data_IF_540674285901
#
_entry.id   IF_540674285901
#
_cell.length_a   1.000
_cell.length_b   1.000
_cell.length_c   1.000
_cell.angle_alpha   90.00
_cell.angle_beta   90.00
_cell.angle_gamma   90.00
#
_symmetry.space_group_name_H-M   'P 1'
#
loop_
_entity.id
_entity.type
_entity.pdbx_description
1 polymer ?
#
# COMPACT_ATOMS: atom_id res chain seq x y z
N UNK A 1 21.74 -27.01 -28.30
CA UNK A 1 21.45 -25.87 -27.77
C UNK A 1 20.25 -24.57 -28.14
N UNK A 2 20.43 -24.46 -29.94
CA UNK A 2 18.67 -24.18 -30.28
C UNK A 2 17.42 -24.57 -29.58
N UNK A 3 17.56 -26.39 -30.54
CA UNK A 3 16.22 -26.48 -29.68
C UNK A 3 15.72 -26.21 -28.43
N UNK A 4 16.42 -26.31 -27.23
CA UNK A 4 16.27 -25.63 -26.26
C UNK A 4 15.80 -24.54 -25.92
N UNK A 5 16.86 -23.01 -26.27
CA UNK A 5 16.23 -22.02 -26.78
C UNK A 5 15.19 -21.75 -27.17
N UNK A 6 14.54 -22.53 -28.22
CA UNK A 6 12.91 -22.30 -28.92
C UNK A 6 12.27 -22.83 -27.97
N UNK A 7 12.49 -23.45 -27.33
CA UNK A 7 11.36 -24.40 -26.22
C UNK A 7 11.15 -23.65 -24.80
N UNK A 8 12.49 -22.55 -24.73
CA UNK A 8 12.74 -21.29 -23.43
C UNK A 8 11.58 -20.21 -24.09
N UNK A 9 11.56 -19.85 -25.53
CA UNK A 9 11.48 -18.75 -26.34
C UNK A 9 9.58 -19.22 -26.71
N UNK A 10 9.32 -20.85 -26.61
CA UNK A 10 7.76 -20.96 -26.64
C UNK A 10 7.08 -20.78 -25.19
N UNK A 11 7.68 -21.13 -24.31
CA UNK A 11 7.37 -21.01 -22.41
C UNK A 11 7.16 -19.23 -22.36
N UNK A 12 8.07 -18.76 -22.85
CA UNK A 12 8.02 -17.17 -22.65
C UNK A 12 6.92 -16.36 -23.19
N UNK A 13 6.96 -16.81 -24.67
CA UNK A 13 5.61 -16.53 -25.49
C UNK A 13 4.34 -16.71 -24.58
N UNK A 14 4.24 -18.20 -24.10
CA UNK A 14 3.00 -18.46 -23.42
C UNK A 14 2.50 -17.38 -21.81
N UNK A 15 3.86 -17.08 -21.75
CA UNK A 15 3.76 -16.29 -20.20
C UNK A 15 3.56 -14.91 -20.26
N UNK A 16 3.72 -14.43 -21.32
CA UNK A 16 3.52 -13.09 -21.94
C UNK A 16 2.09 -13.41 -22.60
N UNK A 17 1.69 -14.10 -23.20
CA UNK A 17 0.11 -14.07 -23.27
C UNK A 17 -0.61 -14.28 -21.65
N UNK A 18 -0.77 -14.96 -21.10
CA UNK A 18 -1.26 -14.92 -20.21
C UNK A 18 -0.78 -13.74 -19.12
N UNK A 19 0.01 -13.11 -19.34
CA UNK A 19 0.06 -11.51 -18.62
C UNK A 19 -0.49 -10.14 -19.19
N UNK A 20 -0.58 -10.86 -20.69
CA UNK A 20 -1.42 -9.63 -21.34
C UNK A 20 -2.66 -9.76 -21.24
N UNK A 21 -3.49 -11.32 -21.30
CA UNK A 21 -4.58 -11.35 -20.52
C UNK A 21 -4.99 -10.81 -19.26
N UNK A 22 -3.99 -10.70 -18.02
CA UNK A 22 -4.09 -10.40 -17.10
C UNK A 22 -4.37 -8.89 -16.89
N UNK A 23 -3.32 -8.39 -17.62
CA UNK A 23 -3.55 -6.73 -17.72
C UNK A 23 -4.10 -5.44 -18.30
N UNK A 24 -4.49 -6.48 -19.53
CA UNK A 24 -5.49 -5.82 -20.79
C UNK A 24 -7.08 -6.57 -20.65
N UNK A 25 -7.18 -7.57 -20.33
CA UNK A 25 -8.48 -8.05 -20.35
C UNK A 25 -9.17 -8.79 -19.17
N UNK A 26 -8.07 -8.43 -17.99
CA UNK A 26 -9.09 -8.43 -16.57
C UNK A 26 -9.03 -7.63 -16.39
N UNK A 27 -10.05 -7.12 -15.35
CA UNK A 27 -10.24 -6.07 -14.21
C UNK A 27 -9.50 -6.87 -12.76
N UNK A 28 -8.76 -5.64 -12.19
CA UNK A 28 -8.03 -5.64 -11.00
C UNK A 28 -9.18 -6.27 -10.17
N UNK A 29 -9.39 -7.76 -9.55
CA UNK A 29 -10.14 -7.78 -8.24
C UNK A 29 -9.97 -7.20 -7.22
N UNK A 30 -10.75 -6.84 -6.38
CA UNK A 30 -10.02 -6.24 -4.97
C UNK A 30 -10.30 -7.52 -4.14
N UNK A 31 -9.80 -6.59 -2.36
CA UNK A 31 -9.38 -7.23 -1.54
C UNK A 31 -8.11 -8.41 -1.49
N UNK A 32 -8.53 -9.69 -0.66
CA UNK A 32 -7.27 -11.01 -0.89
C UNK A 32 -6.74 -11.19 -2.15
N UNK A 33 -7.88 -11.17 -3.28
CA UNK A 33 -7.64 -12.01 -4.59
C UNK A 33 -6.54 -10.86 -5.48
N UNK A 34 -6.58 -9.59 -5.00
CA UNK A 34 -5.68 -8.72 -5.45
C UNK A 34 -4.29 -8.63 -5.32
N UNK A 35 -4.04 -9.27 -4.25
CA UNK A 35 -2.61 -10.08 -3.69
C UNK A 35 -2.45 -10.82 -4.36
N UNK A 36 -3.06 -12.35 -5.13
CA UNK A 36 -2.79 -12.74 -5.66
C UNK A 36 -2.57 -12.80 -7.59
N UNK A 37 -3.68 -11.92 -7.61
CA UNK A 37 -3.80 -11.13 -8.82
C UNK A 37 -2.07 -10.33 -9.37
N UNK A 38 -1.76 -9.18 -7.91
CA UNK A 38 -0.35 -9.15 -8.15
C UNK A 38 1.08 -10.02 -8.11
N UNK A 39 0.76 -10.89 -6.79
CA UNK A 39 2.22 -11.89 -7.33
C UNK A 39 1.73 -12.76 -8.73
N UNK A 40 0.65 -12.68 -9.26
CA UNK A 40 0.81 -13.93 -10.76
C UNK A 40 1.77 -13.07 -11.39
N UNK A 41 1.18 -11.48 -11.61
CA UNK A 41 2.17 -11.08 -12.52
C UNK A 41 3.82 -10.93 -11.96
N UNK A 42 3.96 -10.57 -11.06
CA UNK A 42 5.83 -10.85 -10.16
C UNK A 42 6.02 -11.87 -10.58
N UNK A 43 5.32 -12.92 -10.35
CA UNK A 43 5.80 -14.37 -11.14
C UNK A 43 5.75 -14.83 -12.88
N UNK A 44 4.93 -14.15 -13.21
CA UNK A 44 4.97 -14.14 -14.75
C UNK A 44 6.07 -13.11 -15.25
N UNK A 45 6.35 -12.12 -14.69
CA UNK A 45 7.56 -11.60 -15.12
C UNK A 45 8.72 -12.06 -14.76
N UNK A 46 9.16 -12.68 -13.67
CA UNK A 46 10.58 -13.14 -13.40
C UNK A 46 10.95 -14.76 -14.22
N UNK A 47 9.72 -15.79 -14.29
CA UNK A 47 10.07 -16.94 -15.31
C UNK A 47 10.07 -16.27 -16.74
N UNK A 48 9.22 -15.28 -16.89
CA UNK A 48 9.79 -14.59 -18.42
C UNK A 48 11.14 -14.48 -18.64
N UNK A 49 11.91 -13.62 -17.71
CA UNK A 49 13.16 -12.72 -17.64
C UNK A 49 13.90 -13.60 -17.83
N UNK A 50 13.39 -14.89 -16.78
CA UNK A 50 14.73 -16.03 -16.62
C UNK A 50 14.60 -16.73 -17.85
N UNK A 51 13.85 -17.25 -18.36
CA UNK A 51 13.95 -17.49 -20.06
C UNK A 51 14.63 -17.07 -21.04
N UNK A 52 14.27 -15.59 -20.81
CA UNK A 52 14.91 -14.35 -22.28
C UNK A 52 16.66 -14.23 -21.86
N UNK A 53 16.47 -14.90 -20.26
CA UNK A 53 18.11 -14.51 -19.81
C UNK A 53 19.16 -15.51 -20.51
N UNK A 54 18.43 -16.83 -20.08
CA UNK A 54 19.01 -18.26 -20.65
C UNK A 54 19.20 -18.31 -22.30
N UNK A 55 18.00 -17.87 -22.79
CA UNK A 55 18.32 -17.66 -24.58
C UNK A 55 19.25 -16.59 -25.10
N UNK A 56 19.53 -15.74 -24.45
CA UNK A 56 19.98 -14.59 -24.18
C UNK A 56 22.08 -15.08 -24.30
N UNK A 57 21.98 -15.83 -22.91
CA UNK A 57 23.12 -16.55 -23.31
C UNK A 57 23.64 -17.90 -24.10
N UNK A 58 22.29 -18.69 -24.43
CA UNK A 58 22.64 -19.12 -25.68
C UNK A 58 22.99 -18.47 -26.84
N UNK A 59 22.17 -17.47 -27.22
CA UNK A 59 22.92 -16.89 -28.40
C UNK A 59 24.34 -16.45 -28.39
N UNK A 60 24.68 -16.08 -27.16
CA UNK A 60 25.77 -15.00 -26.83
C UNK A 60 27.26 -16.28 -26.86
N UNK A 61 26.56 -17.17 -26.57
CA UNK A 61 27.25 -18.75 -26.46
C UNK A 61 28.30 -19.13 -27.88
N UNK A 62 27.16 -18.81 -28.82
CA UNK A 62 26.82 -19.05 -30.34
C UNK A 62 27.98 -18.16 -31.11
N UNK A 63 28.13 -16.79 -30.46
CA UNK A 63 28.85 -16.17 -31.20
C UNK A 63 27.91 -14.97 -31.70
N UNK A 64 26.43 -14.92 -31.14
CA UNK A 64 25.62 -13.95 -31.75
C UNK A 64 26.09 -12.70 -30.68
N UNK A 65 25.57 -11.43 -31.06
CA UNK A 65 25.82 -10.45 -30.65
C UNK A 65 26.91 -9.69 -30.75
N UNK A 66 27.73 -9.81 -32.01
CA UNK A 66 28.62 -9.29 -32.26
C UNK A 66 29.09 -7.91 -32.63
N UNK A 67 27.49 -7.47 -33.16
CA UNK A 67 27.66 -5.89 -33.35
C UNK A 67 28.07 -4.77 -31.68
N UNK A 68 27.56 -5.94 -30.51
CA UNK A 68 27.60 -4.76 -29.72
C UNK A 68 29.33 -4.83 -29.33
N UNK A 69 30.04 -4.06 -28.49
CA UNK A 69 31.34 -3.36 -28.48
C UNK A 69 31.54 -4.72 -26.39
N UNK A 70 32.31 -4.69 -26.49
CA UNK A 70 32.76 -4.97 -24.77
C UNK A 70 32.89 -6.61 -24.38
N UNK A 71 32.15 -6.89 -23.54
CA UNK A 71 31.56 -8.25 -22.79
C UNK A 71 29.70 -8.21 -23.08
N UNK A 72 29.92 -8.73 -24.46
CA UNK A 72 28.50 -8.59 -25.52
C UNK A 72 27.64 -9.02 -24.98
N UNK A 73 27.55 -10.25 -24.53
CA UNK A 73 26.38 -11.30 -24.24
C UNK A 73 25.80 -10.03 -22.24
N UNK A 74 27.07 -9.92 -21.65
CA UNK A 74 26.36 -9.52 -20.51
C UNK A 74 25.84 -8.15 -20.30
N UNK A 75 26.31 -7.10 -21.08
CA UNK A 75 25.73 -6.18 -21.62
C UNK A 75 24.08 -6.26 -22.01
N UNK A 76 23.40 -7.20 -22.70
CA UNK A 76 22.83 -7.36 -23.38
C UNK A 76 22.03 -8.16 -22.55
N UNK A 77 21.89 -8.72 -21.49
CA UNK A 77 21.46 -9.41 -20.24
C UNK A 77 21.13 -8.58 -19.34
N UNK A 78 22.35 -7.36 -19.47
CA UNK A 78 21.65 -6.31 -18.20
C UNK A 78 20.93 -4.96 -18.80
N UNK A 79 20.77 -5.22 -20.29
CA UNK A 79 19.81 -4.42 -20.26
C UNK A 79 18.64 -4.80 -20.77
N UNK A 80 18.50 -5.90 -21.21
CA UNK A 80 16.81 -6.65 -21.01
C UNK A 80 16.58 -6.57 -19.36
N UNK A 81 17.51 -6.96 -18.63
CA UNK A 81 17.12 -7.18 -16.96
C UNK A 81 16.38 -5.54 -16.54
N UNK A 82 16.97 -4.29 -16.95
CA UNK A 82 16.63 -3.25 -16.66
C UNK A 82 15.30 -2.60 -17.52
N UNK A 83 15.23 -3.39 -18.68
CA UNK A 83 13.65 -3.29 -19.09
C UNK A 83 12.67 -4.40 -18.52
N UNK A 84 12.77 -5.09 -18.14
CA UNK A 84 12.02 -5.83 -17.12
C UNK A 84 11.67 -5.32 -15.76
N UNK A 85 12.72 -4.64 -15.01
CA UNK A 85 12.61 -4.05 -13.95
C UNK A 85 11.42 -2.52 -14.14
N UNK A 86 11.66 -2.03 -15.42
CA UNK A 86 11.26 -0.80 -15.76
C UNK A 86 9.78 -1.38 -16.01
N UNK A 87 9.25 -2.61 -16.61
CA UNK A 87 8.35 -3.03 -16.73
C UNK A 87 7.46 -3.77 -15.63
N UNK A 88 7.96 -4.00 -14.58
CA UNK A 88 7.71 -4.38 -12.76
C UNK A 88 7.53 -3.22 -12.23
N UNK A 89 8.18 -2.24 -12.40
CA UNK A 89 7.76 -1.17 -11.68
C UNK A 89 6.21 -0.47 -11.74
N UNK A 90 6.16 -0.37 -13.57
CA UNK A 90 5.17 0.17 -13.86
C UNK A 90 4.08 -0.61 -13.38
N UNK A 91 4.13 -1.63 -13.41
CA UNK A 91 2.42 -2.93 -12.97
C UNK A 91 2.44 -2.84 -11.51
N UNK A 92 3.55 -2.11 -10.93
CA UNK A 92 3.32 -2.13 -9.08
C UNK A 92 3.45 -0.88 -8.44
N UNK A 93 3.67 0.20 -9.47
CA UNK A 93 3.85 1.41 -8.76
C UNK A 93 2.72 2.90 -9.03
N UNK A 94 2.88 3.55 -8.42
CA UNK A 94 2.02 4.82 -7.74
C UNK A 94 1.22 5.15 -9.72
N UNK A 95 -0.15 5.52 -9.42
CA UNK A 95 -0.84 5.80 -10.83
C UNK A 95 -0.28 6.90 -11.56
N UNK A 96 -0.04 6.42 -12.60
CA UNK A 96 0.56 7.10 -13.94
C UNK A 96 -0.23 8.11 -14.14
N UNK A 97 -1.64 8.94 -13.53
CA UNK A 97 -1.89 10.28 -13.39
C UNK A 97 -0.84 11.39 -13.36
N UNK A 98 0.19 11.18 -12.52
CA UNK A 98 1.20 12.03 -12.13
C UNK A 98 2.22 12.14 -13.76
N UNK A 99 2.30 11.25 -14.33
CA UNK A 99 3.25 11.58 -15.65
C UNK A 99 2.11 12.33 -16.79
N UNK A 100 3.22 13.27 -17.50
CA UNK A 100 2.77 13.51 -18.77
C UNK A 100 1.81 12.77 -19.51
N UNK A 101 0.75 13.13 -20.13
CA UNK A 101 -0.11 12.59 -21.14
C UNK A 101 1.21 11.63 -22.13
N UNK A 102 2.32 12.25 -23.24
CA UNK A 102 2.76 10.76 -23.60
C UNK A 102 3.38 9.97 -23.18
N UNK A 103 4.31 10.26 -21.79
CA UNK A 103 4.70 9.04 -20.97
C UNK A 103 3.95 8.10 -20.27
N UNK A 104 2.27 8.78 -20.14
CA UNK A 104 1.91 8.17 -19.46
C UNK A 104 0.94 6.84 -20.98
N UNK A 105 0.86 7.41 -21.92
CA UNK A 105 0.30 6.36 -23.21
C UNK A 105 1.40 5.54 -23.56
N UNK A 106 2.58 5.85 -23.26
CA UNK A 106 4.00 5.01 -24.04
C UNK A 106 3.96 4.13 -22.63
N UNK A 107 4.00 3.99 -21.43
CA UNK A 107 4.02 3.58 -19.97
C UNK A 107 3.02 2.45 -20.49
N UNK A 108 1.55 2.91 -20.93
CA UNK A 108 0.75 1.56 -21.08
C UNK A 108 1.06 0.40 -22.18
N UNK A 109 1.48 1.46 -23.10
CA UNK A 109 1.96 0.81 -24.69
C UNK A 109 3.18 -0.31 -24.46
N UNK A 110 3.97 0.09 -23.91
CA UNK A 110 5.08 -0.58 -24.08
C UNK A 110 5.39 -2.01 -23.51
N UNK A 111 4.95 -2.17 -22.39
CA UNK A 111 4.68 -3.89 -21.50
C UNK A 111 4.29 -4.64 -22.76
N UNK A 112 2.99 -4.23 -23.90
CA UNK A 112 2.38 -4.91 -24.71
C UNK A 112 3.23 -5.17 -26.00
N UNK A 113 4.09 -4.16 -26.51
CA UNK A 113 4.75 -4.17 -27.74
C UNK A 113 6.57 -4.55 -27.56
N UNK A 114 6.97 -4.33 -26.39
CA UNK A 114 8.05 -4.65 -26.40
C UNK A 114 8.58 -5.77 -26.54
N UNK A 115 7.56 -6.52 -25.17
CA UNK A 115 8.01 -8.50 -25.24
C UNK A 115 8.27 -8.96 -26.41
N UNK A 116 6.83 -8.82 -27.26
CA UNK A 116 6.78 -9.97 -28.56
C UNK A 116 8.13 -9.08 -29.33
N UNK A 117 8.30 -7.84 -29.66
CA UNK A 117 9.41 -7.78 -30.21
C UNK A 117 11.04 -8.18 -29.71
N UNK A 118 11.27 -8.53 -28.72
CA UNK A 118 12.02 -8.91 -28.12
C UNK A 118 12.39 -10.28 -28.17
N UNK A 119 11.17 -11.43 -27.97
CA UNK A 119 10.94 -12.64 -28.37
C UNK A 119 11.08 -13.41 -30.25
N UNK A 120 11.03 -12.16 -30.95
CA UNK A 120 11.27 -12.15 -32.26
C UNK A 120 12.79 -11.82 -32.79
N UNK A 121 13.08 -11.09 -31.96
CA UNK A 121 14.65 -10.75 -32.09
C UNK A 121 15.21 -12.07 -31.91
N UNK A 122 15.23 -12.55 -30.37
CA UNK A 122 15.52 -13.52 -30.16
C UNK A 122 15.60 -14.49 -30.68
N UNK A 123 14.35 -14.89 -31.24
CA UNK A 123 13.93 -16.28 -32.35
C UNK A 123 14.70 -15.88 -33.30
N UNK A 124 15.07 -14.81 -33.90
CA UNK A 124 15.65 -14.72 -35.11
C UNK A 124 17.26 -14.96 -34.95
N UNK A 125 17.56 -14.78 -33.90
CA UNK A 125 18.95 -14.45 -33.15
C UNK A 125 19.73 -16.06 -33.08
N UNK A 126 18.71 -16.89 -32.45
CA UNK A 126 18.89 -18.21 -32.08
C UNK A 126 18.79 -18.86 -33.20
N UNK A 127 18.15 -18.88 -34.44
CA UNK A 127 17.62 -19.42 -35.63
C UNK A 127 18.50 -18.78 -36.78
N UNK A 128 18.92 -17.83 -36.58
CA UNK A 128 19.43 -16.85 -37.40
C UNK A 128 20.80 -17.46 -38.61
N UNK A 129 21.05 -18.86 -38.59
CA UNK A 129 22.16 -19.98 -39.62
C UNK A 129 20.80 -20.16 -40.45
N UNK A 130 19.96 -20.43 -40.33
CA UNK A 130 18.53 -20.63 -41.03
C UNK A 130 18.10 -19.63 -41.77
N UNK A 131 18.29 -18.43 -41.74
CA UNK A 131 17.16 -17.22 -41.70
C UNK A 131 17.99 -16.10 -42.70
N UNK A 132 17.71 -15.88 -43.79
CA UNK A 132 18.82 -14.82 -44.18
C UNK A 132 17.60 -13.31 -44.25
N UNK A 133 17.76 -13.27 -42.96
CA UNK A 133 16.88 -11.89 -42.58
C UNK A 133 18.13 -10.80 -42.06
N UNK A 134 17.81 -9.19 -42.96
CA UNK A 134 18.45 -8.20 -42.55
C UNK A 134 18.89 -7.40 -41.06
N UNK A 135 20.14 -7.44 -40.87
CA UNK A 135 20.76 -7.13 -39.68
C UNK A 135 19.60 -6.43 -38.96
N UNK A 136 19.12 -5.25 -39.57
CA UNK A 136 18.22 -4.26 -38.90
C UNK A 136 17.42 -4.87 -37.88
N UNK A 137 16.47 -5.82 -38.91
CA UNK A 137 15.15 -6.47 -38.29
C UNK A 137 15.36 -6.84 -36.95
N UNK A 138 16.34 -7.60 -36.34
CA UNK A 138 16.40 -7.95 -34.82
C UNK A 138 17.57 -7.00 -34.43
N UNK A 139 18.43 -6.87 -34.70
CA UNK A 139 19.07 -5.23 -33.61
C UNK A 139 18.34 -4.04 -33.37
N UNK A 140 17.37 -3.51 -34.24
CA UNK A 140 16.83 -2.52 -34.11
C UNK A 140 15.53 -2.49 -32.41
N UNK A 141 15.25 -3.65 -32.22
CA UNK A 141 14.00 -4.36 -31.15
C UNK A 141 14.70 -4.19 -30.10
N UNK A 142 16.33 -4.68 -30.37
CA UNK A 142 17.08 -4.66 -29.29
C UNK A 142 17.25 -3.55 -28.58
N UNK A 143 18.20 -2.82 -29.65
CA UNK A 143 18.55 -1.39 -28.83
C UNK A 143 17.32 -0.53 -28.46
N UNK A 144 16.22 -0.76 -29.12
CA UNK A 144 15.18 0.43 -29.01
C UNK A 144 14.44 -0.21 -27.06
N UNK A 145 14.70 -1.51 -27.23
CA UNK A 145 14.11 -1.92 -25.50
C UNK A 145 15.19 -1.58 -24.77
N UNK A 146 16.02 -1.37 -24.94
CA UNK A 146 17.30 -1.04 -23.90
C UNK A 146 17.35 0.25 -23.74
N UNK A 147 17.17 0.72 -24.34
CA UNK A 147 17.34 2.60 -25.08
C UNK A 147 15.85 2.86 -23.60
N UNK A 148 14.56 2.59 -23.49
CA UNK A 148 13.50 2.57 -23.63
C UNK A 148 13.62 1.96 -22.34
N UNK A 149 14.34 0.58 -21.91
CA UNK A 149 14.33 0.38 -20.82
C UNK A 149 14.48 1.19 -19.78
N UNK A 150 15.97 2.31 -19.51
CA UNK A 150 16.61 2.74 -19.17
C UNK A 150 16.32 4.07 -18.89
N UNK A 151 15.46 4.56 -20.21
CA UNK A 151 14.45 5.99 -19.73
C UNK A 151 13.61 5.06 -19.03
N UNK A 152 12.80 4.28 -18.85
CA UNK A 152 11.45 4.22 -18.26
C UNK A 152 11.93 3.78 -16.21
N UNK A 153 13.73 3.01 -16.88
CA UNK A 153 13.92 2.30 -14.81
C UNK A 153 14.27 3.84 -14.85
N UNK A 154 15.05 5.02 -15.19
CA UNK A 154 15.17 6.48 -14.72
C UNK A 154 13.82 7.10 -14.68
N UNK A 155 13.06 7.35 -15.01
CA UNK A 155 11.78 8.20 -14.81
C UNK A 155 11.42 7.74 -13.48
N UNK A 156 10.81 6.36 -13.55
CA UNK A 156 10.35 5.45 -12.24
C UNK A 156 11.25 5.32 -11.61
N UNK A 157 12.24 4.32 -11.76
CA UNK A 157 13.03 4.18 -10.31
C UNK A 157 13.33 5.61 -9.90
N UNK A 158 14.19 6.32 -10.63
CA UNK A 158 14.87 7.31 -9.65
C UNK A 158 14.44 8.08 -9.21
N UNK A 159 12.63 8.68 -9.11
CA UNK A 159 12.63 9.17 -8.03
C UNK A 159 11.83 8.58 -6.76
N UNK A 160 11.59 6.75 -7.41
CA UNK A 160 11.68 5.89 -6.28
C UNK A 160 12.55 5.79 -5.58
N UNK A 161 14.18 5.62 -5.80
CA UNK A 161 14.93 5.59 -5.55
C UNK A 161 15.78 6.59 -4.83
N UNK A 162 15.48 8.05 -5.46
CA UNK A 162 15.57 9.32 -4.30
C UNK A 162 14.82 8.92 -3.83
N UNK A 163 13.43 8.94 -3.18
CA UNK A 163 12.31 8.98 -2.51
C UNK A 163 12.82 7.74 -1.46
N UNK A 164 13.52 6.78 -1.44
CA UNK A 164 13.78 5.37 -1.03
C UNK A 164 15.22 5.64 -0.17
N UNK A 165 16.08 6.65 -0.66
CA UNK A 165 17.36 6.87 0.00
C UNK A 165 17.02 8.30 0.38
N UNK A 166 16.36 8.91 0.39
CA UNK A 166 15.66 9.71 1.34
C UNK A 166 14.83 9.20 2.61
N UNK A 167 14.28 8.55 2.39
CA UNK A 167 13.60 7.75 3.27
C UNK A 167 14.24 6.83 4.24
N UNK A 168 15.30 5.94 3.56
CA UNK A 168 16.21 5.29 4.33
C UNK A 168 16.96 6.25 5.33
N UNK A 169 17.48 7.66 4.85
CA UNK A 169 18.05 8.80 5.62
C UNK A 169 17.21 8.98 6.65
N UNK A 170 15.55 9.22 6.41
CA UNK A 170 14.32 9.59 7.62
C UNK A 170 14.25 8.08 8.45
N UNK A 171 14.14 6.96 8.12
CA UNK A 171 14.25 5.78 8.77
C UNK A 171 15.36 6.11 10.04
N UNK A 172 16.50 5.85 9.69
CA UNK A 172 17.56 6.23 10.58
C UNK A 172 17.83 7.26 11.41
N UNK A 173 17.23 8.29 11.73
CA UNK A 173 17.00 10.19 11.91
C UNK A 173 15.57 10.34 11.96
N UNK A 174 15.25 10.58 12.40
CA UNK A 174 13.17 10.81 12.21
C UNK A 174 13.27 12.52 12.40
N UNK A 175 13.51 12.63 11.34
CA UNK A 175 12.66 14.24 11.38
C UNK A 175 11.28 14.67 11.62
N UNK A 176 11.58 14.15 13.14
CA UNK A 176 10.19 14.42 13.99
C UNK A 176 10.11 15.95 14.59
N UNK A 177 11.39 17.08 14.09
CA UNK A 177 11.63 18.32 13.96
C UNK A 177 10.31 19.02 13.80
N UNK A 178 9.21 18.53 12.66
CA UNK A 178 8.20 19.05 12.72
C UNK A 178 6.88 18.79 13.50
N UNK A 179 6.77 17.61 13.89
CA UNK A 179 6.09 16.91 15.30
C UNK A 179 6.30 17.54 16.70
N UNK A 180 7.54 17.21 16.88
CA UNK A 180 8.15 18.01 18.12
C UNK A 180 7.78 19.93 18.02
N UNK A 181 8.05 20.31 17.09
CA UNK A 181 7.57 22.07 16.81
C UNK A 181 6.14 21.95 16.95
N UNK A 182 5.13 21.06 16.58
CA UNK A 182 3.89 20.85 16.72
C UNK A 182 3.03 20.76 18.27
N UNK A 183 3.89 19.72 18.80
CA UNK A 183 3.74 19.36 20.40
C UNK A 183 3.91 20.33 21.09
N UNK A 184 5.31 20.96 21.06
CA UNK A 184 6.20 22.43 22.10
C UNK A 184 5.14 23.28 21.74
N UNK A 185 4.64 23.55 20.58
CA UNK A 185 3.85 24.64 20.39
C UNK A 185 2.90 24.70 20.52
N UNK A 186 1.86 23.51 20.77
CA UNK A 186 0.96 23.74 21.12
C UNK A 186 0.36 24.17 22.76
N UNK A 187 -0.53 25.28 22.56
CA UNK A 187 -0.95 25.42 23.68
C UNK A 187 -1.95 24.77 24.78
N UNK A 188 -0.85 23.82 25.53
CA UNK A 188 -2.22 23.11 26.41
C UNK A 188 -3.38 23.45 27.47
N UNK A 189 -3.07 24.95 27.48
CA UNK A 189 -4.24 25.53 27.95
C UNK A 189 -5.75 25.28 27.49
N UNK A 190 -5.53 25.45 25.94
CA UNK A 190 -6.61 25.83 24.93
C UNK A 190 -6.77 24.42 24.17
N UNK A 191 -5.90 24.00 23.80
CA UNK A 191 -5.49 22.87 22.47
C UNK A 191 -4.93 21.41 22.67
N UNK A 192 -5.13 21.34 24.08
CA UNK A 192 -4.17 19.89 24.27
C UNK A 192 -4.77 18.13 24.18
N UNK A 193 -6.17 18.17 23.27
CA UNK A 193 -7.11 17.53 22.72
C UNK A 193 -6.75 17.44 21.32
N UNK A 194 -5.40 18.37 20.73
CA UNK A 194 -5.16 18.09 19.53
C UNK A 194 -3.58 17.16 19.53
N UNK A 195 -2.73 17.25 20.75
CA UNK A 195 -2.20 16.38 21.45
C UNK A 195 -2.43 14.79 21.30
N UNK A 196 -3.31 14.23 21.66
CA UNK A 196 -3.87 12.75 21.74
C UNK A 196 -3.49 11.95 20.39
N UNK A 197 -3.73 12.91 19.22
CA UNK A 197 -3.52 12.08 18.11
C UNK A 197 -2.51 11.60 17.71
N UNK A 198 -1.06 11.95 18.36
CA UNK A 198 0.39 11.74 18.64
C UNK A 198 0.60 10.62 19.62
N UNK A 199 -0.55 10.40 20.73
CA UNK A 199 -0.26 8.92 21.21
C UNK A 199 -0.91 7.62 21.25
N UNK A 200 -1.09 7.48 20.06
CA UNK A 200 -1.68 6.41 19.79
C UNK A 200 0.07 5.79 19.31
N UNK A 201 -0.47 4.17 19.60
CA UNK A 201 0.83 3.12 19.63
C UNK A 201 1.53 3.40 17.94
N UNK A 202 0.56 3.85 17.26
CA UNK A 202 1.43 4.07 15.86
C UNK A 202 2.25 5.02 15.35
N UNK A 203 2.91 5.85 16.55
CA UNK A 203 3.56 6.99 16.77
C UNK A 203 4.87 6.61 17.15
N UNK A 204 6.26 6.72 16.35
CA UNK A 204 7.06 6.75 17.38
C UNK A 204 7.49 6.95 18.75
N UNK A 205 8.07 5.95 19.71
CA UNK A 205 8.32 6.25 21.01
C UNK A 205 8.43 7.88 21.51
N UNK A 206 9.40 8.10 20.83
CA UNK A 206 10.00 9.66 21.45
C UNK A 206 8.58 10.28 21.02
N UNK A 207 8.17 10.05 20.19
CA UNK A 207 7.18 11.28 19.82
C UNK A 207 5.74 11.68 20.61
N UNK A 208 5.31 9.96 20.86
CA UNK A 208 4.63 9.52 21.79
C UNK A 208 4.83 10.08 23.68
N UNK A 209 6.04 9.74 23.97
CA UNK A 209 6.13 10.46 25.15
C UNK A 209 6.62 11.60 25.38
N UNK A 210 6.82 12.13 24.27
CA UNK A 210 6.69 14.07 24.23
C UNK A 210 5.14 14.52 24.35
N UNK A 211 5.07 14.17 22.97
CA UNK A 211 2.99 14.28 23.70
C UNK A 211 2.37 14.20 24.87
N UNK A 212 2.87 13.11 25.60
CA UNK A 212 2.71 12.37 26.98
C UNK A 212 2.50 13.42 27.97
N UNK A 213 4.20 13.71 27.97
CA UNK A 213 4.52 15.02 29.03
C UNK A 213 3.97 16.00 28.59
N UNK A 214 3.81 16.64 27.12
CA UNK A 214 3.02 17.67 27.12
C UNK A 214 1.21 17.17 27.94
N UNK A 215 0.66 16.37 27.77
CA UNK A 215 -0.44 16.82 28.00
C UNK A 215 -0.53 15.96 29.67
N UNK A 216 -0.05 15.40 30.16
CA UNK A 216 0.54 15.66 31.70
C UNK A 216 0.92 16.61 32.38
N UNK A 217 1.52 17.81 31.93
CA UNK A 217 2.03 18.45 32.28
C UNK A 217 0.83 19.60 33.29
N UNK A 218 -0.88 19.48 32.55
CA UNK A 218 -1.95 20.09 32.72
C UNK A 218 -1.98 19.52 34.28
N UNK A 219 -2.55 20.03 35.27
CA UNK A 219 -2.61 19.01 36.55
C UNK A 219 -4.39 18.31 36.25
N UNK A 220 -5.65 19.09 35.76
CA UNK A 220 -6.63 19.01 35.68
C UNK A 220 -7.32 17.64 34.68
N UNK A 221 -5.47 17.26 33.42
CA UNK A 221 -6.22 16.42 32.61
C UNK A 221 -6.92 14.94 32.69
N UNK A 222 -7.42 14.75 33.89
CA UNK A 222 -7.86 13.47 33.83
C UNK A 222 -9.41 13.66 33.42
N UNK A 223 -9.81 14.77 34.65
CA UNK A 223 -10.71 15.46 34.51
C UNK A 223 -11.54 16.28 33.35
N UNK A 224 -10.11 16.67 32.65
CA UNK A 224 -10.55 17.15 31.43
C UNK A 224 -11.01 16.22 30.11
N UNK A 225 -9.91 15.08 30.15
CA UNK A 225 -10.69 13.58 29.34
C UNK A 225 -12.11 13.44 30.00
N UNK A 226 -12.48 13.25 31.29
CA UNK A 226 -13.62 12.94 31.61
C UNK A 226 -14.50 13.86 30.54
N UNK A 227 -14.70 15.09 30.76
CA UNK A 227 -15.55 15.81 30.50
C UNK A 227 -15.55 15.73 28.65
N UNK A 228 -14.15 15.34 28.07
CA UNK A 228 -14.55 15.15 26.59
C UNK A 228 -14.83 13.96 26.13
N UNK A 229 -15.44 12.97 26.86
CA UNK A 229 -15.69 11.49 26.64
C UNK A 229 -17.66 11.97 26.71
N UNK A 230 -18.21 13.09 27.22
CA UNK A 230 -19.51 13.61 27.41
C UNK A 230 -19.67 14.56 26.26
N UNK A 231 -18.43 14.66 25.01
CA UNK A 231 -18.96 15.09 23.72
C UNK A 231 -18.57 15.17 22.56
N UNK A 232 -18.40 16.08 21.83
CA UNK A 232 -17.94 14.98 20.24
C UNK A 232 -16.61 14.90 20.19
N UNK A 233 -15.72 15.08 21.43
CA UNK A 233 -13.95 14.44 21.32
C UNK A 233 -14.09 13.66 22.03
N UNK A 234 -15.31 12.89 22.30
CA UNK A 234 -14.91 11.58 22.88
C UNK A 234 -14.22 10.27 21.64
N UNK A 235 -13.75 10.93 20.51
CA UNK A 235 -12.86 9.81 19.49
C UNK A 235 -11.72 9.88 19.79
N UNK A 236 -11.26 11.03 20.53
CA UNK A 236 -9.81 11.46 20.42
C UNK A 236 -9.13 10.79 21.56
N UNK A 237 -10.59 11.11 22.72
CA UNK A 237 -10.41 10.26 24.27
C UNK A 237 -9.79 8.54 23.98
N UNK A 238 -10.63 8.24 23.48
CA UNK A 238 -10.47 6.60 23.12
C UNK A 238 -9.21 6.63 22.31
N UNK A 239 -8.68 6.99 21.26
CA UNK A 239 -7.16 7.15 20.90
C UNK A 239 -6.13 7.54 21.81
N UNK A 240 -6.81 8.12 22.88
CA UNK A 240 -5.18 8.53 23.97
C UNK A 240 -5.64 6.86 24.52
N UNK A 241 -6.85 6.54 25.11
CA UNK A 241 -6.95 5.04 26.33
C UNK A 241 -6.72 4.22 25.97
N UNK A 242 -6.83 4.19 24.34
CA UNK A 242 -6.42 2.41 24.01
C UNK A 242 -4.90 1.65 23.81
N UNK A 243 -4.02 2.94 23.83
CA UNK A 243 -2.46 3.05 23.79
C UNK A 243 -1.97 3.59 24.73
N UNK A 244 -2.94 4.01 25.85
CA UNK A 244 -2.14 4.44 27.01
C UNK A 244 -2.98 4.36 28.05
N UNK A 245 -2.34 4.11 29.26
CA UNK A 245 -3.13 3.90 30.68
C UNK A 245 -3.20 5.10 31.15
N UNK A 246 -4.27 5.19 32.22
CA UNK A 246 -4.88 6.36 32.92
C UNK A 246 -4.49 6.10 34.48
N UNK A 247 -3.94 7.10 35.22
CA UNK A 247 -4.27 6.28 36.70
C UNK A 247 -5.05 6.24 37.68
N UNK A 248 -6.21 6.91 37.47
CA UNK A 248 -7.35 6.67 37.90
C UNK A 248 -8.44 6.82 37.25
N UNK A 249 -8.60 5.31 37.21
CA UNK A 249 -9.54 4.52 36.09
C UNK A 249 -11.06 4.77 36.88
N UNK A 250 -11.06 4.89 38.49
CA UNK A 250 -12.75 4.89 38.95
C UNK A 250 -13.63 6.22 38.25
N UNK A 251 -12.64 7.42 37.61
CA UNK A 251 -12.94 8.56 37.19
C UNK A 251 -14.28 8.10 36.10
N UNK A 252 -13.26 7.43 35.65
CA UNK A 252 -13.99 7.29 34.01
C UNK A 252 -15.59 6.35 33.37
N UNK A 253 -15.53 5.51 34.84
CA UNK A 253 -16.63 4.59 34.55
C UNK A 253 -17.61 5.14 33.57
N UNK A 254 -18.60 5.90 34.31
CA UNK A 254 -19.88 6.51 33.78
C UNK A 254 -19.64 7.24 32.43
N UNK A 255 -18.62 8.01 32.23
CA UNK A 255 -18.27 8.99 30.96
C UNK A 255 -17.68 7.91 29.52
N UNK A 256 -17.01 6.72 30.27
CA UNK A 256 -16.78 5.53 29.15
C UNK A 256 -18.25 5.14 28.73
N UNK A 257 -19.32 5.35 28.92
CA UNK A 257 -20.47 4.84 28.62
C UNK A 257 -21.21 5.52 27.88
N UNK A 258 -21.05 7.19 28.10
CA UNK A 258 -21.40 8.20 27.12
C UNK A 258 -20.46 8.76 26.31
N UNK A 259 -19.24 7.93 26.45
CA UNK A 259 -18.78 8.66 25.38
C UNK A 259 -18.79 7.35 24.00
N UNK A 260 -19.04 6.01 24.56
CA UNK A 260 -19.76 5.17 23.78
C UNK A 260 -20.65 5.35 22.93
N UNK A 261 -22.04 5.71 23.23
CA UNK A 261 -23.04 6.57 23.28
C UNK A 261 -22.90 7.47 22.26
N UNK A 262 -21.85 8.84 22.46
CA UNK A 262 -21.75 9.65 21.27
C UNK A 262 -20.23 9.11 20.45
N UNK A 263 -19.94 7.85 20.55
CA UNK A 263 -19.42 7.33 19.33
C UNK A 263 -20.51 6.59 18.32
N UNK A 264 -20.95 6.14 18.92
CA UNK A 264 -22.43 5.54 18.16
C UNK A 264 -23.31 6.75 17.53
N UNK A 265 -23.92 7.80 18.01
CA UNK A 265 -23.95 8.78 17.66
C UNK A 265 -23.20 9.22 16.44
N UNK A 266 -22.46 9.65 16.28
CA UNK A 266 -21.14 9.89 15.26
C UNK A 266 -20.94 9.14 14.30
N UNK A 267 -20.95 7.89 14.30
CA UNK A 267 -20.67 6.56 13.35
C UNK A 267 -22.41 6.86 13.09
N UNK A 268 -23.44 7.28 13.10
CA UNK A 268 -24.66 7.07 12.68
C UNK A 268 -25.08 8.34 11.68
N UNK A 269 -24.53 9.45 12.20
CA UNK A 269 -24.08 10.55 11.71
C UNK A 269 -23.21 10.74 10.58
N UNK A 270 -22.05 9.81 10.76
CA UNK A 270 -21.74 9.44 9.30
C UNK A 270 -22.29 8.65 8.21
N UNK A 271 -22.72 7.98 8.58
CA UNK A 271 -23.48 6.84 7.45
C UNK A 271 -24.46 7.57 6.64
N UNK A 272 -25.47 8.42 7.67
CA UNK A 272 -25.86 9.45 7.25
C UNK A 272 -25.85 10.68 5.99
N UNK A 273 -24.52 11.17 6.30
CA UNK A 273 -24.05 12.06 5.79
C UNK A 273 -23.17 11.77 4.39
N UNK A 274 -23.21 9.91 4.35
CA UNK A 274 -22.85 9.55 2.54
C UNK A 274 -23.38 10.24 1.82
N UNK A 275 -22.79 10.85 0.90
CA UNK A 275 -23.14 11.12 -0.71
C UNK A 275 -22.77 10.08 -1.93
N UNK A 276 -21.93 9.68 -1.68
CA UNK A 276 -21.54 8.37 -2.90
C UNK A 276 -21.43 6.95 -2.09
N UNK A 277 -21.08 5.88 -3.01
CA UNK A 277 -21.12 4.54 -2.73
C UNK A 277 -19.39 4.08 -1.87
N UNK A 278 -18.33 5.32 -2.33
CA UNK A 278 -17.47 5.11 -1.80
C UNK A 278 -17.08 5.56 -0.33
N UNK A 279 -17.88 6.59 0.12
CA UNK A 279 -18.17 7.10 1.03
C UNK A 279 -17.69 5.88 2.21
N UNK A 280 -18.55 4.42 1.64
CA UNK A 280 -18.93 3.78 2.63
C UNK A 280 -17.86 2.55 1.83
N UNK A 281 -17.05 1.86 2.70
CA UNK A 281 -15.59 1.37 2.23
C UNK A 281 -15.68 0.05 3.55
N UNK A 282 -15.28 -1.09 3.14
CA UNK A 282 -14.64 -2.24 4.28
C UNK A 282 -13.94 -1.41 5.46
N UNK A 283 -13.12 -1.29 5.08
CA UNK A 283 -12.12 -0.87 6.38
C UNK A 283 -13.00 0.54 7.12
N UNK A 284 -14.31 1.76 6.54
CA UNK A 284 -14.74 2.31 7.61
C UNK A 284 -14.87 1.67 9.30
N UNK A 285 -15.27 2.89 9.95
CA UNK A 285 -14.76 2.75 11.59
C UNK A 285 -14.05 1.82 12.22
N UNK A 286 -12.99 1.03 11.45
CA UNK A 286 -12.81 -0.18 12.23
C UNK A 286 -11.77 0.66 12.95
N UNK A 287 -10.89 1.51 13.05
CA UNK A 287 -9.95 2.36 14.04
C UNK A 287 -10.90 3.08 15.23
N UNK A 288 -12.02 3.59 15.24
CA UNK A 288 -12.75 3.87 15.86
C UNK A 288 -12.96 2.80 17.31
N UNK A 289 -13.32 1.81 16.22
CA UNK A 289 -14.73 0.79 17.09
C UNK A 289 -13.33 -0.15 17.69
N UNK A 290 -12.04 -0.24 17.15
CA UNK A 290 -10.80 -1.15 17.71
C UNK A 290 -10.35 -0.24 18.67
N UNK A 291 -10.54 1.17 19.29
CA UNK A 291 -10.32 2.04 20.09
C UNK A 291 -11.06 1.65 21.20
N UNK A 292 -12.46 1.61 21.04
CA UNK A 292 -13.18 1.77 22.14
C UNK A 292 -13.18 0.70 22.37
N UNK A 293 -13.19 -0.76 22.00
CA UNK A 293 -12.82 -2.21 22.55
C UNK A 293 -11.54 -2.17 23.34
N UNK A 294 -10.12 -1.49 23.16
CA UNK A 294 -9.15 -1.66 23.82
C UNK A 294 -9.25 -0.92 24.75
N UNK A 295 -9.72 0.60 24.76
CA UNK A 295 -10.04 1.02 26.39
C UNK A 295 -10.66 0.43 26.60
N UNK A 296 -12.31 0.06 26.89
CA UNK A 296 -13.54 -0.86 27.36
C UNK A 296 -12.82 -1.79 28.04
N UNK A 297 -11.90 -2.83 27.40
CA UNK A 297 -10.89 -3.93 27.84
C UNK A 297 -10.36 -3.73 29.16
N UNK A 298 -9.40 -2.15 28.98
CA UNK A 298 -9.11 -2.08 30.08
C UNK A 298 -9.69 -1.80 31.44
N UNK A 299 -10.44 -1.59 31.44
CA UNK A 299 -11.72 -1.05 32.40
C UNK A 299 -12.44 -2.47 32.21
N UNK A 300 -12.68 -3.40 32.24
CA UNK A 300 -12.86 -4.87 32.58
C UNK A 300 -12.18 -5.07 33.71
N UNK A 301 -13.55 -5.39 34.69
CA UNK A 301 -12.55 -5.25 36.16
C UNK A 301 -13.76 -4.52 37.19
N UNK A 302 -14.07 -3.41 36.68
CA UNK A 302 -14.70 -2.53 37.34
C UNK A 302 -15.89 -3.04 37.48
N UNK A 303 -16.69 -2.59 38.45
CA UNK A 303 -18.21 -3.48 38.80
C UNK A 303 -19.09 -2.41 37.84
N UNK A 304 -18.75 -2.34 36.67
CA UNK A 304 -19.38 -1.21 35.93
C UNK A 304 -19.83 -2.27 34.37
N UNK A 305 -20.96 -2.07 34.20
CA UNK A 305 -21.30 -2.82 32.61
C UNK A 305 -21.43 -1.69 31.50
N UNK A 306 -20.58 -2.31 30.33
CA UNK A 306 -20.67 -1.49 29.51
C UNK A 306 -21.01 -1.87 28.56
N UNK A 307 -22.03 -3.52 28.32
CA UNK A 307 -22.49 -4.23 27.57
C UNK A 307 -23.53 -3.36 26.73
N UNK A 308 -24.49 -2.36 26.94
CA UNK A 308 -25.83 -2.00 26.94
C UNK A 308 -25.08 -1.00 25.71
N UNK A 309 -23.84 -0.08 26.29
CA UNK A 309 -23.65 0.88 25.41
C UNK A 309 -22.91 0.84 23.93
N UNK A 310 -22.43 -0.62 24.34
CA UNK A 310 -21.53 -1.68 23.43
C UNK A 310 -22.33 -2.24 22.39
N UNK A 311 -23.72 -2.54 22.93
CA UNK A 311 -24.77 -3.09 21.77
C UNK A 311 -25.27 -1.79 20.98
N UNK A 312 -25.29 -0.08 21.61
CA UNK A 312 -25.38 0.45 20.98
C UNK A 312 -24.69 1.15 19.78
N UNK A 313 -23.57 1.07 19.82
CA UNK A 313 -22.19 1.04 19.10
C UNK A 313 -22.32 0.54 18.11
N UNK A 314 -23.15 -1.26 18.37
CA UNK A 314 -23.07 -1.81 17.33
C UNK A 314 -24.24 -1.69 16.38
N UNK A 315 -25.11 -1.43 17.43
CA UNK A 315 -26.47 -0.85 16.53
C UNK A 315 -26.32 0.35 15.12
N UNK A 316 -25.26 1.07 15.54
CA UNK A 316 -24.95 2.61 15.00
C UNK A 316 -24.72 2.08 13.84
N UNK A 317 -23.68 1.05 13.48
CA UNK A 317 -23.28 0.25 12.09
C UNK A 317 -24.25 -0.15 11.19
N UNK A 318 -25.55 -0.49 12.00
CA UNK A 318 -26.89 -0.55 11.36
C UNK A 318 -27.49 0.51 10.68
N UNK A 319 -27.56 1.83 11.00
CA UNK A 319 -27.60 2.84 10.27
C UNK A 319 -28.38 3.03 8.85
N UNK A 320 -29.37 3.42 8.37
CA UNK A 320 -29.70 3.60 7.04
C UNK A 320 -28.94 4.27 6.17
N UNK A 321 -28.76 3.95 4.92
CA UNK A 321 -28.49 5.01 3.89
C UNK A 321 -28.88 4.28 2.41
N UNK A 322 -28.61 5.13 2.02
CA UNK A 322 -28.95 5.15 0.37
C UNK A 322 -28.59 4.15 -0.86
N UNK A 323 -27.06 3.64 -0.20
CA UNK A 323 -26.09 3.04 -0.69
C UNK A 323 -26.06 1.46 0.00
N UNK A 324 -25.95 0.37 -0.75
CA UNK A 324 -25.57 -0.85 -0.57
C UNK A 324 -23.81 -0.90 0.28
N UNK A 325 -24.74 -1.23 1.78
CA UNK A 325 -23.37 -1.17 2.60
C UNK A 325 -22.55 -2.52 2.05
N UNK A 326 -20.94 -2.27 2.19
CA UNK A 326 -20.31 -3.46 2.32
C UNK A 326 -20.41 -4.01 3.78
N UNK A 327 -19.64 -5.04 3.70
CA UNK A 327 -19.16 -6.10 5.11
C UNK A 327 -18.18 -5.32 5.58
N UNK A 328 -18.63 -4.48 7.28
CA UNK A 328 -17.96 -3.46 7.88
C UNK A 328 -17.71 -4.56 9.01
N UNK A 329 -16.01 -4.71 8.68
CA UNK A 329 -15.30 -5.60 9.81
C UNK A 329 -15.53 -5.04 11.25
N UNK A 330 -15.62 -3.90 11.64
CA UNK A 330 -16.06 -3.08 12.73
C UNK A 330 -17.65 -3.95 13.20
N UNK A 331 -18.34 -4.12 12.66
CA UNK A 331 -19.56 -4.99 13.05
C UNK A 331 -19.10 -6.59 13.49
N UNK A 332 -18.06 -6.97 13.26
CA UNK A 332 -17.87 -8.69 13.75
C UNK A 332 -16.71 -8.98 15.11
N UNK A 333 -16.21 -7.34 14.84
CA UNK A 333 -14.84 -7.22 15.99
C UNK A 333 -16.23 -6.76 17.24
N UNK A 334 -17.30 -6.01 17.37
CA UNK A 334 -18.40 -6.02 18.03
C UNK A 334 -18.84 -7.07 18.37
N UNK A 335 -19.49 -7.98 17.74
CA UNK A 335 -20.08 -8.99 17.27
C UNK A 335 -19.19 -9.93 18.46
N UNK A 336 -18.03 -10.50 18.16
CA UNK A 336 -17.24 -11.11 18.50
C UNK A 336 -17.12 -10.27 20.35
N UNK A 337 -17.10 -9.05 20.76
CA UNK A 337 -17.07 -8.65 21.99
C UNK A 337 -18.04 -8.89 22.74
N UNK A 338 -19.54 -8.62 22.43
CA UNK A 338 -20.54 -8.68 23.03
C UNK A 338 -20.81 -10.19 23.05
N UNK A 339 -20.37 -11.46 22.45
CA UNK A 339 -20.45 -12.90 23.00
C UNK A 339 -19.51 -12.74 23.76
N UNK A 340 -18.80 -12.40 24.01
CA UNK A 340 -17.88 -12.59 25.02
C UNK A 340 -17.86 -12.27 26.47
N UNK A 341 -18.51 -11.28 26.38
CA UNK A 341 -18.85 -10.81 27.54
C UNK A 341 -20.05 -10.32 27.67
#
# INVERSE_FOLDING_TARGET
>A
MVVLGNLLLVIAAIIFLLMCKLLFFTRMPGGDASVGYAWSLILGIAVFSICLIIVTAIIGSNGGFSWVGGNRTLMVIAGLFLVLLGNGFFMTGESPSDLPFILRKMAIAIPGILPPLLLISAAILLNGKQLSVPGMVYKLPIYTGIVFGLIVFGILAFPTLQRSMLAGKRSGSSDNTRLFEQIDNTDVSKNWIFLMVYTDANHDKVVRERALERIKSRPDWQEEMVKRLQNDWAPEIFTFMASNDVPDKTMFDEALKEGISIQARLIRESIRKCRDKHDLYQGRFTWEVDRVIRTVNKFEGNEVNYRPAMQELRNALDEHTGFTKPKLPAKDMLDKWLKAH
#
